data_IF_077433612411
#
_entry.id   IF_077433612411
#
_cell.length_a   1.000
_cell.length_b   1.000
_cell.length_c   1.000
_cell.angle_alpha   90.00
_cell.angle_beta   90.00
_cell.angle_gamma   90.00
#
_symmetry.space_group_name_H-M   'P 1'
#
loop_
_entity.id
_entity.type
_entity.pdbx_description
1 polymer ?
#
# COMPACT_ATOMS: atom_id res chain seq x y z
N UNK A 1 3.46 12.92 22.21
CA UNK A 1 3.45 12.32 20.76
C UNK A 1 3.80 12.06 19.38
N UNK A 2 3.75 11.37 18.97
CA UNK A 2 4.97 11.21 17.96
C UNK A 2 4.47 11.90 16.73
N UNK A 3 5.28 11.72 15.63
CA UNK A 3 4.91 12.96 14.71
C UNK A 3 3.70 11.72 13.69
N UNK A 4 3.76 11.09 13.76
CA UNK A 4 2.93 9.88 13.62
C UNK A 4 1.53 10.27 14.10
N UNK A 5 1.40 10.29 15.24
CA UNK A 5 0.30 10.43 16.14
C UNK A 5 -0.47 11.70 15.51
N UNK A 6 0.49 12.55 15.47
CA UNK A 6 -0.03 13.70 15.01
C UNK A 6 -0.97 14.30 13.55
N UNK A 7 -0.01 13.23 12.91
CA UNK A 7 -0.28 13.15 11.20
C UNK A 7 -1.54 12.34 11.19
N UNK A 8 -1.94 11.33 12.46
CA UNK A 8 -3.20 10.80 12.05
C UNK A 8 -4.13 11.42 12.81
N UNK A 9 -3.94 12.24 13.42
CA UNK A 9 -5.57 12.66 14.15
C UNK A 9 -5.47 13.76 13.55
N UNK A 10 -4.22 14.74 12.64
CA UNK A 10 -4.43 15.91 11.04
C UNK A 10 -5.64 15.30 10.41
N UNK A 11 -5.42 13.88 9.50
CA UNK A 11 -5.84 13.61 9.00
C UNK A 11 -7.28 12.89 8.73
N UNK A 12 -7.79 12.53 10.04
CA UNK A 12 -9.07 12.05 10.91
C UNK A 12 -9.60 13.52 10.97
N UNK A 13 -9.58 14.32 11.85
CA UNK A 13 -10.05 16.04 11.56
C UNK A 13 -10.50 16.67 10.59
N UNK A 14 -9.05 16.85 9.60
CA UNK A 14 -9.56 16.64 8.65
C UNK A 14 -10.94 16.23 7.77
N UNK A 15 -11.08 15.09 7.83
CA UNK A 15 -11.69 14.03 7.25
C UNK A 15 -13.32 14.72 7.70
N UNK A 16 -13.48 14.62 9.01
CA UNK A 16 -14.48 14.79 9.59
C UNK A 16 -14.90 16.38 9.58
N UNK A 17 -14.23 17.75 9.40
CA UNK A 17 -14.40 18.98 9.09
C UNK A 17 -14.55 18.84 7.41
N UNK A 18 -14.34 18.68 6.98
CA UNK A 18 -14.71 18.50 5.09
C UNK A 18 -16.44 17.63 5.09
N UNK A 19 -16.20 16.81 6.03
CA UNK A 19 -17.38 15.53 5.58
C UNK A 19 -18.87 16.90 6.48
N UNK A 20 -18.51 17.17 7.66
CA UNK A 20 -19.39 17.96 8.07
C UNK A 20 -19.59 19.17 7.32
N UNK A 21 -18.75 19.70 6.88
CA UNK A 21 -18.98 21.08 5.77
C UNK A 21 -19.89 20.80 3.98
N UNK A 22 -19.60 19.37 4.31
CA UNK A 22 -20.59 19.10 2.88
C UNK A 22 -21.61 18.19 3.24
N UNK A 23 -21.87 17.53 4.80
CA UNK A 23 -22.96 16.74 5.01
C UNK A 23 -22.81 15.46 5.15
N UNK A 24 -23.88 14.54 5.66
CA UNK A 24 -23.44 12.86 5.47
C UNK A 24 -24.24 12.57 4.30
N UNK A 25 -25.65 13.00 3.41
CA UNK A 25 -25.84 12.58 2.17
C UNK A 25 -25.04 12.55 1.55
N UNK A 26 -24.40 13.77 1.09
CA UNK A 26 -23.77 14.04 0.09
C UNK A 26 -22.58 13.47 0.14
N UNK A 27 -22.03 12.91 0.89
CA UNK A 27 -20.55 12.36 1.33
C UNK A 27 -21.01 10.55 0.93
N UNK A 28 -22.45 9.74 1.45
CA UNK A 28 -22.46 9.11 1.30
C UNK A 28 -23.19 8.49 0.21
N UNK A 29 -23.64 9.76 -0.84
CA UNK A 29 -24.14 9.58 -2.42
C UNK A 29 -22.78 9.49 -3.26
N UNK A 30 -21.65 10.12 -2.81
CA UNK A 30 -20.33 9.84 -3.21
C UNK A 30 -20.11 8.57 -3.19
N UNK A 31 -19.86 7.90 -2.20
CA UNK A 31 -19.63 6.67 -2.24
C UNK A 31 -20.31 5.75 -3.10
N UNK A 32 -21.98 6.14 -2.83
CA UNK A 32 -22.87 4.80 -3.92
C UNK A 32 -22.31 4.97 -5.07
N UNK A 33 -22.07 6.32 -5.98
CA UNK A 33 -21.25 6.87 -6.92
C UNK A 33 -20.55 6.59 -7.44
N UNK A 34 -19.43 6.27 -6.68
CA UNK A 34 -18.00 5.39 -7.09
C UNK A 34 -18.59 4.17 -7.05
N UNK A 35 -19.04 3.24 -6.34
CA UNK A 35 -19.48 1.68 -5.68
C UNK A 35 -20.57 1.76 -7.50
N UNK A 36 -21.61 2.25 -7.62
CA UNK A 36 -22.42 2.21 -8.93
C UNK A 36 -21.39 2.22 -9.72
N UNK A 37 -20.21 3.19 -10.49
CA UNK A 37 -19.34 3.37 -11.28
C UNK A 37 -18.90 2.42 -12.00
N UNK A 38 -18.49 1.43 -10.51
CA UNK A 38 -17.40 0.42 -10.53
C UNK A 38 -18.14 -1.06 -11.05
N UNK A 39 -19.84 -0.97 -10.19
CA UNK A 39 -20.63 -2.04 -10.53
C UNK A 39 -20.98 -2.06 -12.26
N UNK A 40 -21.25 -0.87 -12.55
CA UNK A 40 -21.83 -0.61 -13.88
C UNK A 40 -20.33 -0.66 -14.96
N UNK A 41 -19.49 -0.37 -14.75
CA UNK A 41 -18.23 -0.70 -15.29
C UNK A 41 -18.14 -2.55 -15.34
N UNK A 42 -17.75 -3.39 -14.24
CA UNK A 42 -18.15 -4.52 -13.95
C UNK A 42 -18.76 -5.62 -15.08
N UNK A 43 -20.28 -4.77 -15.03
CA UNK A 43 -21.29 -5.52 -15.85
C UNK A 43 -21.12 -4.82 -17.22
N UNK A 44 -20.71 -3.68 -17.37
CA UNK A 44 -20.66 -3.48 -18.64
C UNK A 44 -19.65 -3.79 -19.59
N UNK A 45 -18.51 -3.78 -19.38
CA UNK A 45 -17.46 -4.20 -19.62
C UNK A 45 -16.87 -4.80 -21.09
N UNK A 46 -17.38 -6.14 -20.74
CA UNK A 46 -17.44 -6.94 -22.07
C UNK A 46 -18.37 -6.18 -23.11
N UNK A 47 -19.15 -5.97 -23.28
CA UNK A 47 -20.07 -4.75 -23.84
C UNK A 47 -19.46 -3.77 -24.88
N UNK A 48 -18.99 -2.62 -23.74
CA UNK A 48 -17.84 -1.62 -24.69
C UNK A 48 -16.69 -1.89 -25.26
N UNK A 49 -16.31 -3.43 -24.57
CA UNK A 49 -14.77 -3.89 -25.28
C UNK A 49 -15.12 -4.14 -26.37
N UNK A 50 -16.25 -4.96 -26.41
CA UNK A 50 -16.97 -5.57 -27.55
C UNK A 50 -16.58 -4.35 -28.95
N UNK A 51 -17.06 -3.12 -28.63
CA UNK A 51 -17.30 -2.33 -29.57
C UNK A 51 -16.01 -1.23 -29.52
N UNK A 52 -15.09 -1.21 -28.57
CA UNK A 52 -14.05 -0.42 -28.45
C UNK A 52 -12.69 -1.12 -29.56
N UNK A 53 -12.85 -2.55 -29.39
CA UNK A 53 -11.54 -3.22 -30.41
C UNK A 53 -12.03 -3.00 -31.75
N UNK A 54 -13.38 -2.36 -32.15
CA UNK A 54 -13.46 -1.92 -33.36
C UNK A 54 -12.64 -0.89 -33.91
N UNK A 55 -12.37 0.12 -32.97
CA UNK A 55 -11.84 1.34 -33.22
C UNK A 55 -10.43 1.28 -32.75
N UNK A 56 -9.81 0.48 -31.97
CA UNK A 56 -8.58 0.16 -30.71
C UNK A 56 -7.63 -1.44 -30.91
N UNK A 57 -6.98 -1.26 -32.01
CA UNK A 57 -6.39 -2.73 -31.89
C UNK A 57 -5.27 -3.24 -30.93
N UNK A 58 -4.61 -2.24 -30.82
CA UNK A 58 -3.71 -2.72 -29.53
C UNK A 58 -4.90 -3.40 -28.34
N UNK A 59 -4.31 -4.58 -27.42
CA UNK A 59 -5.49 -4.80 -26.67
C UNK A 59 -5.35 -4.42 -25.15
N UNK A 60 -4.23 -4.16 -24.79
CA UNK A 60 -4.29 -3.06 -23.33
C UNK A 60 -4.57 -1.72 -23.51
N UNK A 61 -4.64 -0.80 -24.98
CA UNK A 61 -5.30 0.05 -24.68
C UNK A 61 -6.76 0.21 -24.80
N UNK A 62 -7.13 -0.83 -26.10
CA UNK A 62 -8.75 -1.10 -25.67
C UNK A 62 -9.24 -1.53 -24.45
N UNK A 63 -8.64 -2.49 -23.72
CA UNK A 63 -8.93 -2.70 -21.93
C UNK A 63 -8.75 -1.42 -21.29
N UNK A 64 -7.94 -0.59 -21.50
CA UNK A 64 -7.88 0.76 -20.74
C UNK A 64 -8.85 1.79 -20.93
N UNK A 65 -9.04 1.72 -22.41
CA UNK A 65 -10.14 2.52 -22.57
C UNK A 65 -11.31 2.18 -22.58
N UNK A 66 -12.29 1.14 -22.28
CA UNK A 66 -12.84 0.49 -22.14
C UNK A 66 -13.61 0.41 -21.39
N UNK A 67 -12.18 0.13 -20.21
CA UNK A 67 -12.63 0.34 -18.72
C UNK A 67 -12.68 1.47 -17.87
N UNK A 68 -11.69 2.54 -18.18
CA UNK A 68 -11.51 3.52 -17.56
C UNK A 68 -12.44 4.51 -18.15
N UNK A 69 -12.92 4.56 -19.87
CA UNK A 69 -13.63 5.29 -20.51
C UNK A 69 -15.39 4.98 -19.98
N UNK A 70 -15.55 3.89 -19.79
CA UNK A 70 -17.01 3.55 -19.35
C UNK A 70 -17.42 4.33 -17.72
N UNK A 71 -16.00 3.36 -16.74
CA UNK A 71 -15.77 4.17 -15.61
C UNK A 71 -16.08 5.43 -15.50
N UNK A 72 -15.62 6.40 -15.98
CA UNK A 72 -15.23 7.91 -15.88
C UNK A 72 -16.68 8.18 -16.63
N UNK A 73 -16.93 7.99 -17.51
CA UNK A 73 -18.40 8.02 -18.18
C UNK A 73 -20.00 8.18 -17.21
N UNK A 74 -19.45 6.55 -16.47
CA UNK A 74 -20.80 6.15 -15.58
C UNK A 74 -20.54 7.31 -14.42
N UNK A 75 -19.07 7.52 -13.72
CA UNK A 75 -18.85 8.16 -12.44
C UNK A 75 -19.76 9.66 -12.70
N UNK A 76 -19.51 9.73 -13.71
CA UNK A 76 -20.06 11.48 -13.96
C UNK A 76 -21.48 11.29 -13.95
N UNK A 77 -21.76 10.74 -15.07
CA UNK A 77 -23.30 10.71 -15.23
C UNK A 77 -24.22 10.76 -13.35
N UNK A 78 -23.70 9.24 -12.70
CA UNK A 78 -23.64 9.25 -11.36
C UNK A 78 -23.26 10.67 -10.40
N UNK A 79 -22.36 10.88 -10.57
CA UNK A 79 -22.35 12.28 -9.78
C UNK A 79 -22.94 13.35 -9.65
N UNK A 80 -23.54 13.37 -11.22
CA UNK A 80 -24.62 14.50 -12.13
C UNK A 80 -25.77 14.24 -10.47
N UNK A 81 -26.08 12.99 -11.00
CA UNK A 81 -27.73 12.39 -10.25
C UNK A 81 -27.43 12.88 -9.00
N UNK A 82 -26.48 12.53 -8.71
CA UNK A 82 -26.35 12.26 -7.09
C UNK A 82 -26.51 13.51 -5.81
N UNK A 83 -25.44 14.41 -7.32
CA UNK A 83 -25.44 15.74 -7.26
C UNK A 83 -27.14 16.51 -6.80
N UNK A 84 -28.01 16.18 -7.70
CA UNK A 84 -29.48 16.68 -7.67
C UNK A 84 -30.00 16.28 -6.27
N UNK A 85 -29.87 15.00 -5.77
CA UNK A 85 -30.34 14.71 -5.04
C UNK A 85 -29.83 15.02 -3.28
N UNK A 86 -28.81 15.32 -3.74
CA UNK A 86 -28.17 15.91 -2.66
C UNK A 86 -28.33 17.23 -2.02
N UNK A 87 -28.46 18.01 -3.24
CA UNK A 87 -29.28 19.53 -2.98
C UNK A 87 -30.77 19.82 -2.12
N UNK A 88 -31.49 18.73 -2.43
CA UNK A 88 -32.79 18.52 -2.06
C UNK A 88 -32.62 18.31 -0.49
N UNK A 89 -31.76 17.34 0.17
CA UNK A 89 -31.37 17.06 1.31
C UNK A 89 -30.83 17.99 1.96
N UNK A 90 -30.06 18.85 1.45
CA UNK A 90 -29.49 20.18 1.66
C UNK A 90 -30.18 21.32 2.07
N UNK A 91 -31.77 21.34 1.63
CA UNK A 91 -32.36 22.56 1.52
C UNK A 91 -33.76 22.51 2.73
N UNK A 92 -33.38 21.46 3.25
CA UNK A 92 -34.62 20.98 4.37
C UNK A 92 -34.17 21.36 5.87
N UNK A 93 -35.68 21.72 6.90
CA UNK A 93 -35.14 21.41 7.99
C UNK A 93 -34.15 20.58 9.16
N UNK A 94 -33.66 19.47 7.72
CA UNK A 94 -32.58 18.86 8.94
C UNK A 94 -31.61 18.97 8.55
N UNK A 95 -31.43 20.25 7.69
CA UNK A 95 -29.96 20.23 7.06
C UNK A 95 -28.59 20.61 8.45
N UNK A 96 -29.22 20.90 9.61
CA UNK A 96 -28.08 20.45 11.08
C UNK A 96 -28.03 18.98 11.34
N UNK A 97 -28.85 17.99 11.01
CA UNK A 97 -28.28 17.11 11.18
C UNK A 97 -27.95 16.30 10.50
N UNK A 98 -28.18 16.15 8.73
CA UNK A 98 -27.14 15.90 7.84
C UNK A 98 -25.78 16.42 8.43
N UNK A 99 -25.57 17.51 8.70
CA UNK A 99 -23.88 18.10 9.11
C UNK A 99 -23.27 17.23 10.36
N UNK A 100 -24.16 16.94 11.31
CA UNK A 100 -23.55 16.46 12.59
C UNK A 100 -23.30 14.91 12.21
N UNK A 101 -24.29 14.14 11.11
CA UNK A 101 -23.90 12.76 11.12
C UNK A 101 -22.73 12.74 10.12
N UNK A 102 -22.66 14.07 9.85
CA UNK A 102 -21.67 14.24 8.52
C UNK A 102 -19.83 14.18 9.10
N UNK A 103 -20.01 14.57 10.60
CA UNK A 103 -18.87 14.45 11.08
C UNK A 103 -18.47 13.50 11.67
N UNK A 104 -19.57 12.74 12.26
CA UNK A 104 -19.25 10.85 12.51
C UNK A 104 -19.14 9.81 11.58
N UNK A 105 -19.51 10.49 9.93
CA UNK A 105 -19.43 9.71 9.06
C UNK A 105 -17.77 10.09 8.69
N UNK A 106 -17.61 11.05 8.61
CA UNK A 106 -16.37 12.03 8.23
C UNK A 106 -15.27 11.73 9.30
N UNK A 107 -15.37 11.76 10.64
CA UNK A 107 -14.42 10.67 11.88
C UNK A 107 -14.07 8.86 11.30
N UNK A 108 -15.31 8.31 10.95
CA UNK A 108 -14.99 6.74 10.72
C UNK A 108 -14.37 6.81 9.63
N UNK A 109 -14.48 7.39 8.29
CA UNK A 109 -13.98 7.30 7.09
C UNK A 109 -12.38 8.12 7.59
N UNK A 110 -12.37 8.82 8.12
CA UNK A 110 -10.51 9.59 8.81
C UNK A 110 -9.69 8.03 9.39
N UNK A 111 -10.82 7.44 10.16
CA UNK A 111 -9.75 5.98 10.48
C UNK A 111 -9.91 5.56 9.68
N UNK A 112 -10.40 4.77 8.60
CA UNK A 112 -10.77 3.79 7.47
C UNK A 112 -9.38 3.78 6.73
N UNK A 113 -9.64 5.41 6.77
CA UNK A 113 -8.46 6.26 5.46
C UNK A 113 -6.98 5.90 6.19
N UNK A 114 -6.72 6.08 7.72
CA UNK A 114 -5.10 6.42 8.09
C UNK A 114 -5.22 4.32 8.67
N UNK A 115 -5.69 3.50 8.66
CA UNK A 115 -5.96 1.87 8.92
C UNK A 115 -5.67 1.84 7.22
N UNK A 116 -6.18 2.21 6.20
CA UNK A 116 -5.66 1.77 5.12
C UNK A 116 -4.22 2.15 4.32
N UNK A 117 -3.83 3.35 5.02
CA UNK A 117 -2.26 4.17 4.98
C UNK A 117 -1.16 2.84 5.63
N UNK A 118 -1.77 2.67 6.60
CA UNK A 118 -0.90 1.77 7.64
C UNK A 118 -0.84 0.80 7.09
N UNK A 119 -1.78 -0.28 6.76
CA UNK A 119 -2.00 -1.34 5.54
C UNK A 119 -0.70 -1.39 4.37
N UNK A 120 -0.92 -0.28 3.63
CA UNK A 120 0.28 0.29 2.57
C UNK A 120 1.73 0.19 3.13
N UNK A 121 1.54 0.71 4.45
CA UNK A 121 3.16 0.49 4.81
C UNK A 121 3.46 -0.38 5.33
N UNK A 122 2.44 -1.38 6.13
CA UNK A 122 2.87 -2.79 6.71
C UNK A 122 3.29 -3.43 5.42
N UNK A 123 2.58 -3.77 4.22
CA UNK A 123 3.10 -4.55 3.06
C UNK A 123 4.31 -4.05 2.39
N UNK A 124 4.22 -2.53 2.52
CA UNK A 124 5.91 -1.74 2.08
C UNK A 124 6.93 -1.65 2.97
N UNK A 125 7.14 -1.81 3.98
CA UNK A 125 8.35 -2.18 5.10
C UNK A 125 8.37 -2.92 6.19
N UNK A 126 9.20 -4.17 5.73
CA UNK A 126 9.35 -4.98 6.64
C UNK A 126 9.63 -4.47 8.21
N UNK A 127 8.57 -5.39 9.06
CA UNK A 127 8.76 -4.87 10.53
C UNK A 127 10.13 -4.63 11.09
N UNK A 128 10.93 -5.40 10.60
CA UNK A 128 12.30 -5.36 11.27
C UNK A 128 13.04 -3.96 11.28
N UNK A 129 12.91 -3.43 9.64
CA UNK A 129 13.65 -2.12 9.46
C UNK A 129 12.90 -0.45 9.80
N UNK A 130 11.43 -0.79 10.73
CA UNK A 130 10.46 0.09 10.66
C UNK A 130 11.21 1.17 11.26
N UNK A 131 11.43 2.73 11.13
CA UNK A 131 11.94 3.46 12.16
C UNK A 131 10.76 3.69 13.64
N UNK A 132 11.74 4.12 14.09
CA UNK A 132 11.76 4.54 15.53
C UNK A 132 10.31 5.27 15.97
N UNK A 133 9.68 6.14 14.84
CA UNK A 133 8.68 6.89 14.79
C UNK A 133 7.27 6.03 14.38
N UNK A 134 7.53 5.29 13.94
CA UNK A 134 6.25 4.24 13.76
C UNK A 134 6.22 2.96 15.00
N UNK A 135 7.42 2.21 15.13
CA UNK A 135 7.78 1.43 16.32
C UNK A 135 6.94 2.30 17.70
N UNK A 136 7.26 2.97 18.16
CA UNK A 136 7.01 3.84 19.25
C UNK A 136 5.49 4.40 19.36
N UNK A 137 4.97 4.52 18.28
CA UNK A 137 3.20 5.20 18.37
C UNK A 137 2.61 4.39 18.93
N UNK A 138 1.68 5.37 19.89
CA UNK A 138 0.69 4.76 20.57
C UNK A 138 -0.61 4.28 19.59
N UNK A 139 -1.02 4.96 18.31
CA UNK A 139 -1.31 4.58 17.54
C UNK A 139 -1.28 3.21 16.76
N UNK A 140 -0.22 2.71 16.72
CA UNK A 140 0.08 1.46 15.82
C UNK A 140 -0.76 0.36 16.36
N UNK A 141 -1.47 0.39 17.87
CA UNK A 141 -2.12 -1.41 18.66
C UNK A 141 -3.25 -0.68 17.82
N UNK A 142 -4.20 0.37 17.57
CA UNK A 142 -5.13 0.86 17.11
C UNK A 142 -5.30 0.77 15.78
N UNK A 143 -4.26 0.86 15.15
CA UNK A 143 -4.33 0.84 13.45
C UNK A 143 -4.03 -0.71 13.03
N UNK A 144 -3.69 -1.40 13.79
CA UNK A 144 -3.36 -3.02 13.83
C UNK A 144 -4.62 -3.90 14.17
N UNK A 145 -5.23 -3.66 14.90
CA UNK A 145 -6.43 -4.11 15.10
C UNK A 145 -7.61 -3.33 13.62
N UNK A 146 -7.69 -2.22 13.72
CA UNK A 146 -8.35 -1.65 12.70
C UNK A 146 -8.18 -2.34 11.38
N UNK A 147 -6.92 -2.13 11.21
CA UNK A 147 -6.22 -2.89 9.63
C UNK A 147 -7.08 -4.48 9.86
N UNK A 148 -6.52 -5.07 11.02
CA UNK A 148 -6.81 -7.03 10.77
C UNK A 148 -8.67 -6.72 10.87
N UNK A 149 -9.29 -5.97 11.22
CA UNK A 149 -11.05 -5.60 11.09
C UNK A 149 -11.21 -5.97 9.29
N UNK A 150 -10.44 -4.70 8.98
CA UNK A 150 -10.66 -4.75 7.34
C UNK A 150 -9.86 -5.84 6.08
N UNK A 151 -8.68 -6.54 7.07
CA UNK A 151 -8.52 -7.58 6.40
C UNK A 151 -10.02 -8.84 6.32
N UNK A 152 -10.11 -8.76 7.68
CA UNK A 152 -11.28 -9.34 7.76
C UNK A 152 -12.36 -9.61 6.91
N UNK A 153 -12.91 -7.76 6.52
CA UNK A 153 -13.73 -7.68 5.89
C UNK A 153 -13.37 -8.01 4.59
N UNK A 154 -12.06 -8.41 3.95
CA UNK A 154 -11.61 -8.33 2.78
C UNK A 154 -12.15 -10.06 2.33
N UNK A 155 -12.93 -9.98 1.31
CA UNK A 155 -12.90 -11.67 0.82
C UNK A 155 -11.40 -12.49 -0.05
N UNK A 156 -11.20 -13.62 0.78
CA UNK A 156 -10.25 -14.33 0.76
C UNK A 156 -9.54 -14.65 -0.73
N UNK A 157 -10.38 -13.96 -1.79
CA UNK A 157 -9.70 -14.21 -2.78
C UNK A 157 -9.23 -12.51 -3.07
N UNK A 158 -8.97 -11.91 -2.05
CA UNK A 158 -8.20 -10.33 -2.34
C UNK A 158 -7.03 -10.38 -1.40
N UNK A 159 -7.43 -11.41 -0.84
CA UNK A 159 -6.30 -11.97 0.66
C UNK A 159 -4.71 -12.76 -0.45
N UNK A 160 -5.05 -13.55 -0.67
CA UNK A 160 -3.84 -14.41 -1.74
C UNK A 160 -3.01 -12.82 -3.22
N UNK A 161 -3.87 -12.75 -3.57
CA UNK A 161 -3.07 -11.39 -4.25
C UNK A 161 -2.39 -10.62 -3.61
N UNK A 162 -2.97 -9.78 -2.60
CA UNK A 162 -2.76 -8.75 -1.59
C UNK A 162 -1.27 -9.75 -1.36
N UNK A 163 -0.73 -11.16 -0.94
CA UNK A 163 0.20 -11.56 -0.22
C UNK A 163 1.04 -11.68 -1.00
N UNK A 164 0.58 -12.29 -2.35
CA UNK A 164 1.62 -12.62 -3.82
C UNK A 164 2.07 -11.36 -4.44
N UNK A 165 1.42 -9.93 -3.84
CA UNK A 165 1.91 -8.75 -4.37
C UNK A 165 3.25 -8.48 -3.06
N UNK A 166 2.76 -8.76 -2.15
CA UNK A 166 3.54 -8.51 -0.92
C UNK A 166 4.72 -9.17 -1.03
N UNK A 167 5.20 -10.16 -1.10
CA UNK A 167 5.84 -11.36 -1.76
C UNK A 167 6.54 -10.80 -2.96
N UNK A 168 5.82 -10.80 -3.98
CA UNK A 168 6.87 -10.20 -4.93
C UNK A 168 7.32 -8.46 -4.96
N UNK A 169 6.86 -8.08 -3.36
CA UNK A 169 7.41 -6.89 -3.66
C UNK A 169 8.85 -6.59 -2.85
N UNK A 170 8.57 -7.86 -2.00
CA UNK A 170 9.37 -8.20 -0.86
C UNK A 170 11.23 -8.62 -1.77
N UNK A 171 10.73 -9.38 -2.59
CA UNK A 171 11.49 -10.31 -3.29
C UNK A 171 12.53 -8.99 -4.56
N UNK A 172 11.47 -8.02 -4.73
CA UNK A 172 11.72 -7.11 -5.53
C UNK A 172 12.94 -5.59 -4.71
N UNK A 173 12.39 -5.78 -3.37
CA UNK A 173 13.33 -4.87 -2.47
C UNK A 173 14.79 -5.78 -1.77
N UNK A 174 14.71 -6.79 -1.13
CA UNK A 174 15.64 -7.77 -1.19
C UNK A 174 16.79 -7.87 -2.36
N UNK A 175 16.51 -7.89 -3.97
CA UNK A 175 17.32 -7.44 -5.25
C UNK A 175 17.80 -6.48 -5.26
N UNK A 176 17.39 -5.25 -5.08
CA UNK A 176 17.73 -3.33 -4.70
C UNK A 176 18.72 -3.53 -3.56
N UNK A 177 18.19 -4.19 -2.68
CA UNK A 177 19.61 -3.81 -1.76
C UNK A 177 20.49 -4.46 -1.85
N UNK A 178 20.65 -6.11 -2.09
CA UNK A 178 21.45 -6.00 -2.46
C UNK A 178 22.61 -5.90 -3.65
N UNK A 179 21.94 -5.61 -5.27
CA UNK A 179 22.91 -4.45 -5.65
C UNK A 179 22.89 -3.51 -5.18
N UNK A 180 22.19 -3.04 -4.55
CA UNK A 180 23.01 -1.12 -3.75
C UNK A 180 24.15 -1.81 -2.98
N UNK A 181 24.32 -3.15 -1.93
CA UNK A 181 25.11 -3.49 -1.69
C UNK A 181 26.42 -3.76 -1.97
N UNK A 182 26.31 -4.61 -3.50
CA UNK A 182 26.98 -4.54 -4.28
C UNK A 182 28.13 -3.73 -4.90
N UNK A 183 26.94 -2.25 -5.35
CA UNK A 183 27.67 -1.18 -6.16
C UNK A 183 28.13 -0.56 -5.20
N UNK A 184 27.94 -0.59 -3.54
CA UNK A 184 28.83 -0.31 -2.74
C UNK A 184 30.32 -0.54 -2.08
N UNK A 185 29.89 -1.79 -2.29
CA UNK A 185 31.49 -2.89 -2.00
C UNK A 185 31.96 -2.63 -3.13
N UNK A 186 31.84 -2.25 -4.48
CA UNK A 186 32.58 -2.09 -5.63
C UNK A 186 32.82 -0.52 -5.35
N UNK A 187 32.19 0.48 -5.04
CA UNK A 187 32.45 1.84 -4.84
C UNK A 187 33.42 2.18 -3.79
N UNK A 188 33.53 1.29 -2.60
CA UNK A 188 34.43 1.06 -1.24
C UNK A 188 35.02 0.23 -0.71
N UNK A 189 36.13 -0.32 -1.94
CA UNK A 189 36.41 -1.55 -1.76
C UNK A 189 37.38 -1.21 0.08
N UNK A 190 36.61 -1.71 1.19
CA UNK A 190 36.97 -1.78 2.54
C UNK A 190 38.28 -2.61 2.46
N UNK A 191 39.20 -1.96 2.32
CA UNK A 191 40.75 -3.17 2.83
C UNK A 191 39.73 -3.86 4.15
N UNK A 192 40.81 -5.30 4.37
CA UNK A 192 40.31 -5.69 5.56
C UNK A 192 41.11 -4.98 6.45
N UNK A 193 40.14 -4.92 7.86
CA UNK A 193 40.49 -3.64 8.64
C UNK A 193 42.34 -4.56 9.44
N UNK A 194 42.84 -3.83 8.95
CA UNK A 194 44.41 -4.39 9.46
C UNK A 194 44.37 -4.38 11.24
N UNK A 195 44.24 -5.73 11.68
CA UNK A 195 44.60 -6.15 13.20
C UNK A 195 45.76 -5.16 13.99
N UNK A 196 45.55 -4.64 14.78
CA UNK A 196 46.49 -3.82 15.43
C UNK A 196 48.36 -4.48 15.11
N UNK A 197 48.94 -3.19 15.04
CA UNK A 197 50.36 -3.64 14.88
C UNK A 197 50.64 -4.60 15.97
N UNK A 198 51.24 -5.68 15.55
CA UNK A 198 51.68 -6.58 16.53
C UNK A 198 52.08 -8.11 15.96
N UNK A 199 50.66 -8.39 15.26
CA UNK A 199 50.29 -9.86 15.38
C UNK A 199 50.61 -10.68 13.58
N UNK A 200 51.62 -10.84 13.85
CA UNK A 200 51.76 -11.43 12.31
C UNK A 200 50.95 -12.55 12.00
N UNK A 201 50.12 -12.29 10.76
CA UNK A 201 48.53 -12.59 10.50
C UNK A 201 49.29 -14.03 10.22
N UNK A 202 48.95 -15.49 11.08
CA UNK A 202 48.97 -16.47 10.61
C UNK A 202 48.11 -17.31 9.65
N UNK A 203 48.77 -17.56 8.22
CA UNK A 203 47.70 -18.12 7.19
C UNK A 203 46.87 -18.93 7.89
N UNK A 204 45.29 -18.51 6.62
CA UNK A 204 43.81 -18.67 7.36
C UNK A 204 44.32 -20.27 6.68
N UNK A 205 44.93 -20.89 7.49
CA UNK A 205 44.99 -22.38 6.99
C UNK A 205 44.71 -23.16 8.34
N UNK A 206 43.62 -24.28 8.13
CA UNK A 206 43.42 -24.93 8.99
C UNK A 206 44.43 -25.84 9.57
N UNK A 207 44.97 -27.00 10.18
CA UNK A 207 45.59 -27.56 10.90
C UNK A 207 45.67 -29.10 9.54
N UNK A 208 43.99 -29.29 9.86
CA UNK A 208 43.76 -30.28 9.06
C UNK A 208 43.90 -30.38 7.21
N UNK A 209 43.87 -28.85 6.87
CA UNK A 209 44.08 -28.55 5.55
C UNK A 209 45.77 -29.29 4.90
N UNK A 210 46.75 -29.07 5.62
CA UNK A 210 47.95 -29.69 5.87
C UNK A 210 48.04 -31.10 5.42
N UNK A 211 47.30 -31.63 6.26
CA UNK A 211 47.57 -33.37 6.58
C UNK A 211 46.65 -34.07 4.90
N UNK A 212 45.93 -33.45 4.52
CA UNK A 212 45.15 -33.33 3.33
C UNK A 212 46.13 -33.43 2.06
N UNK A 213 47.18 -32.36 2.09
CA UNK A 213 48.03 -32.16 0.92
C UNK A 213 48.95 -33.28 0.59
N UNK A 214 49.50 -33.46 2.22
CA UNK A 214 50.28 -34.54 2.44
C UNK A 214 49.88 -35.50 2.05
N UNK A 215 48.53 -36.38 2.02
CA UNK A 215 47.95 -37.21 1.64
C UNK A 215 47.83 -37.55 0.13
N UNK A 216 47.51 -36.47 -0.18
CA UNK A 216 47.88 -36.22 -1.88
C UNK A 216 49.00 -36.20 -2.60
N UNK A 217 49.65 -36.00 -1.78
CA UNK A 217 51.11 -35.82 -2.39
C UNK A 217 51.44 -37.40 -2.23
N UNK A 218 51.30 -38.15 -1.28
CA UNK A 218 51.57 -39.77 -0.76
C UNK A 218 51.11 -40.37 -1.72
N UNK A 219 49.57 -39.93 -2.22
CA UNK A 219 48.72 -41.01 -2.92
C UNK A 219 49.50 -41.32 -4.54
N UNK A 220 50.39 -40.26 -4.91
CA UNK A 220 50.55 -40.17 -6.04
C UNK A 220 51.93 -40.34 -6.91
N UNK A 221 52.52 -41.24 -5.73
CA UNK A 221 54.02 -41.13 -6.18
C UNK A 221 54.28 -43.51 -5.58
#
# INVERSE_FOLDING_TARGET
>A
MNALDLAIIAIIALSAIFAFARGFVREALSIVAWVGAAAITLYGFNSVYAVTMRFVTTPLLADLVAGAGLFVTSLIVLTIITGYVARFADSGALSPINRTLGLIFGLARGVVLVCLAYLVVDVSLPQNDRPPWIKEAKSERFLAKGADLLRTALPDSLQVKSAGIADDTHRGLERAQEAQKAMRAYANPAAPSTAKPGEVAAPSYKPGDRSDMDRLIKSTR
#
